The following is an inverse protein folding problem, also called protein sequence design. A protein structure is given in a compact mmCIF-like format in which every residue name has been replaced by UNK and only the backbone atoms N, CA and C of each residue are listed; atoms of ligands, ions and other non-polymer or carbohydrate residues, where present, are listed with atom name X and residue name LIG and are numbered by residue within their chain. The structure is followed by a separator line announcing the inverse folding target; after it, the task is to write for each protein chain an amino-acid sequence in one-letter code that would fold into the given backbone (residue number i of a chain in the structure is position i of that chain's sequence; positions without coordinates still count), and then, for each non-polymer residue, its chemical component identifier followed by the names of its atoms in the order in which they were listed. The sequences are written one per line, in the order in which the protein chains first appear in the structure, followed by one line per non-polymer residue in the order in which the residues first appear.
data_IF_232785136427
#
_entry.id   IF_232785136427
#
_cell.length_a   1.000
_cell.length_b   1.000
_cell.length_c   1.000
_cell.angle_alpha   90.00
_cell.angle_beta   90.00
_cell.angle_gamma   90.00
#
_symmetry.space_group_name_H-M   'P 1'
#
loop_
_entity.id
_entity.type
_entity.pdbx_description
1 polymer ?
#
# COMPACT_ATOMS: atom_id res chain seq x y z
N UNK A 1 -5.96 9.71 6.21
CA UNK A 1 -5.12 8.93 5.90
C UNK A 1 -5.74 7.83 5.30
N UNK A 2 -5.55 7.32 3.84
CA UNK A 2 -6.76 6.48 2.92
C UNK A 2 -6.01 5.26 3.18
N UNK A 3 -4.50 5.36 2.48
CA UNK A 3 -3.52 4.58 1.79
C UNK A 3 -3.40 3.21 2.76
N UNK A 4 -3.47 3.33 4.12
CA UNK A 4 -3.00 1.96 5.08
C UNK A 4 -4.43 1.13 4.13
N UNK A 5 -5.80 1.67 4.67
CA UNK A 5 -6.54 0.56 4.27
C UNK A 5 -7.03 0.49 2.80
N UNK A 6 -6.50 1.21 2.27
CA UNK A 6 -6.95 0.87 0.22
C UNK A 6 -5.68 -0.41 0.49
N UNK A 7 -4.33 -0.30 0.79
CA UNK A 7 -3.39 -1.33 0.81
C UNK A 7 -3.98 -2.71 1.37
N UNK A 8 -4.43 -2.61 2.55
CA UNK A 8 -5.22 -3.51 3.41
C UNK A 8 -6.24 -4.21 2.44
N UNK A 9 -7.14 -3.78 1.59
CA UNK A 9 -7.91 -3.89 0.81
C UNK A 9 -7.25 -4.82 -0.33
N UNK A 10 -6.47 -4.27 -0.99
CA UNK A 10 -5.83 -4.78 -1.89
C UNK A 10 -4.87 -6.18 -1.45
N UNK A 11 -4.28 -6.05 -1.03
CA UNK A 11 -3.40 -7.41 0.13
C UNK A 11 -4.45 -8.76 0.74
N UNK A 12 -5.41 -8.22 1.23
CA UNK A 12 -6.81 -9.19 1.42
C UNK A 12 -7.65 -9.62 0.33
N UNK A 13 -7.66 -9.09 -0.80
CA UNK A 13 -8.40 -9.28 -2.10
C UNK A 13 -7.31 -10.62 -2.80
N UNK A 14 -6.26 -10.01 -2.51
CA UNK A 14 -5.42 -11.43 -3.46
C UNK A 14 -4.74 -12.12 -1.95
N UNK A 15 -4.94 -11.92 -1.12
CA UNK A 15 -4.59 -13.12 0.06
C UNK A 15 -5.57 -13.14 0.66
N UNK A 16 -6.95 -14.02 0.95
CA UNK A 16 -7.85 -13.85 1.29
C UNK A 16 -7.65 -14.38 2.90
N UNK A 17 -6.96 -15.18 3.26
CA UNK A 17 -6.57 -15.76 4.40
C UNK A 17 -6.16 -15.06 5.39
N UNK A 18 -5.17 -13.58 5.22
CA UNK A 18 -5.34 -12.37 5.71
C UNK A 18 -6.61 -11.68 6.03
N UNK A 19 -7.18 -11.56 5.31
CA UNK A 19 -8.98 -11.32 5.24
C UNK A 19 -9.41 -12.21 6.61
N UNK A 20 -9.29 -13.05 6.82
CA UNK A 20 -10.15 -14.31 7.49
C UNK A 20 -9.56 -14.42 8.90
N UNK A 21 -8.21 -14.02 8.90
CA UNK A 21 -7.22 -13.74 10.52
C UNK A 21 -6.83 -12.26 10.36
N UNK A 22 -7.26 -11.20 10.80
CA UNK A 22 -6.89 -10.49 10.74
C UNK A 22 -5.57 -10.00 11.61
N UNK A 23 -5.36 -10.65 12.39
CA UNK A 23 -4.18 -10.75 13.54
C UNK A 23 -2.80 -11.04 12.80
N UNK A 24 -3.31 -11.88 11.01
CA UNK A 24 -1.89 -11.79 10.81
C UNK A 24 -1.62 -10.98 9.51
N UNK A 25 -2.22 -9.80 9.57
CA UNK A 25 -1.99 -8.87 8.97
C UNK A 25 -1.98 -7.18 10.14
N UNK A 26 -1.09 -7.06 10.20
CA UNK A 26 -0.91 -5.77 11.47
C UNK A 26 -0.21 -4.67 10.55
N UNK A 27 -0.89 -3.49 10.56
CA UNK A 27 -0.41 -2.25 10.03
C UNK A 27 0.05 -1.25 10.57
N UNK A 28 0.34 -0.33 11.30
CA UNK A 28 1.14 0.56 11.37
C UNK A 28 1.90 2.11 11.21
N UNK A 29 1.47 3.03 11.23
CA UNK A 29 2.54 4.11 10.95
C UNK A 29 3.46 4.57 12.12
N UNK A 30 4.47 4.98 11.29
CA UNK A 30 6.01 5.58 11.63
C UNK A 30 6.52 6.87 11.62
N UNK A 31 6.96 7.35 12.18
CA UNK A 31 8.19 8.61 11.71
C UNK A 31 7.49 9.77 11.57
N UNK A 32 5.97 9.80 11.58
CA UNK A 32 4.82 10.54 10.96
C UNK A 32 5.35 12.66 11.13
N UNK A 33 5.15 12.90 10.16
CA UNK A 33 5.12 14.42 10.34
C UNK A 33 4.23 14.61 9.21
N UNK A 34 3.34 16.01 9.77
CA UNK A 34 2.45 16.92 9.22
C UNK A 34 3.34 18.01 8.11
N UNK A 35 3.53 18.00 6.88
CA UNK A 35 3.31 18.97 6.15
C UNK A 35 2.44 19.95 5.56
N UNK A 36 2.37 21.27 5.95
CA UNK A 36 1.73 22.84 6.41
C UNK A 36 2.12 23.87 5.78
N UNK A 37 1.72 24.48 5.03
CA UNK A 37 2.34 25.81 4.84
C UNK A 37 1.32 26.76 5.14
N UNK A 38 2.01 28.05 5.67
CA UNK A 38 1.39 29.42 6.05
C UNK A 38 1.02 30.12 4.99
N UNK A 39 -0.26 29.65 4.86
CA UNK A 39 -0.95 30.75 3.53
C UNK A 39 -2.16 30.39 3.74
N UNK A 40 -2.84 31.13 2.73
CA UNK A 40 -4.37 31.28 2.34
C UNK A 40 -5.02 29.70 2.34
N UNK A 41 -4.82 28.73 1.29
CA UNK A 41 -4.81 27.71 1.59
C UNK A 41 -4.29 26.64 2.95
N UNK A 42 -5.40 26.25 3.29
CA UNK A 42 -5.46 25.66 4.86
C UNK A 42 -5.18 24.20 4.44
N UNK A 43 -4.74 22.74 3.16
CA UNK A 43 -4.50 22.19 3.13
C UNK A 43 -2.86 21.33 3.74
N UNK A 44 -2.88 20.64 4.05
CA UNK A 44 -1.68 19.67 4.88
C UNK A 44 -1.36 18.12 3.93
N UNK A 45 -0.24 17.36 4.25
CA UNK A 45 0.13 16.64 3.61
C UNK A 45 0.49 15.62 5.21
N UNK A 46 0.03 14.51 4.98
CA UNK A 46 0.63 13.32 5.77
C UNK A 46 2.07 12.78 5.02
N UNK A 47 2.77 12.39 5.75
CA UNK A 47 4.19 12.02 5.42
C UNK A 47 4.78 10.95 6.22
N UNK A 48 4.52 9.42 6.48
CA UNK A 48 4.74 8.85 6.90
C UNK A 48 5.24 7.39 6.88
N UNK A 49 5.98 6.79 7.36
CA UNK A 49 6.57 5.17 6.89
C UNK A 49 5.38 4.47 7.30
N UNK A 50 4.69 3.37 6.61
CA UNK A 50 3.69 2.57 6.99
C UNK A 50 4.37 1.23 6.88
N UNK A 51 4.27 0.54 8.29
CA UNK A 51 4.98 -0.82 8.34
C UNK A 51 3.61 -1.68 8.17
N UNK A 52 3.85 -2.73 7.40
CA UNK A 52 3.05 -3.79 7.14
C UNK A 52 4.14 -4.99 7.68
N UNK A 53 3.33 -5.97 8.75
CA UNK A 53 3.64 -6.99 8.85
C UNK A 53 2.88 -8.27 8.95
N UNK A 54 2.56 -9.47 8.12
CA UNK A 54 2.19 -10.02 7.89
C UNK A 54 3.52 -11.39 8.50
N UNK A 55 2.35 -12.41 9.22
CA UNK A 55 2.91 -13.38 10.20
C UNK A 55 2.39 -14.60 9.63
N UNK A 56 3.39 -15.69 9.91
CA UNK A 56 2.91 -16.93 9.49
C UNK A 56 2.80 -17.54 8.12
N UNK A 57 3.02 -16.51 6.96
CA UNK A 57 2.16 -16.72 5.46
C UNK A 57 2.85 -17.95 4.50
N UNK A 58 2.25 -19.40 4.38
CA UNK A 58 2.31 -20.22 4.16
C UNK A 58 3.07 -20.41 2.78
N UNK A 59 3.31 -19.14 1.95
CA UNK A 59 3.71 -19.60 0.17
C UNK A 59 4.53 -18.12 -0.33
N UNK A 60 4.19 -18.63 -1.12
CA UNK A 60 5.55 -17.60 -2.04
C UNK A 60 5.56 -16.16 -1.20
N UNK A 61 6.95 -15.58 -1.02
CA UNK A 61 6.69 -13.98 -0.58
C UNK A 61 6.66 -13.17 -1.66
N UNK A 62 7.25 -13.70 -2.43
CA UNK A 62 6.59 -13.05 -4.33
C UNK A 62 5.64 -12.56 -4.30
N UNK A 63 4.50 -13.07 -3.68
CA UNK A 63 3.13 -12.57 -4.12
C UNK A 63 2.74 -11.88 -3.73
N UNK A 64 3.36 -11.93 -2.13
CA UNK A 64 2.96 -10.30 -1.29
C UNK A 64 4.11 -9.01 -1.59
N UNK A 65 5.42 -9.28 -2.53
CA UNK A 65 6.06 -8.11 -2.92
C UNK A 65 5.55 -7.69 -4.38
N UNK A 66 5.09 -8.53 -5.28
CA UNK A 66 4.56 -8.37 -6.29
C UNK A 66 3.06 -7.47 -6.24
N UNK A 67 2.04 -8.00 -5.33
CA UNK A 67 0.90 -7.20 -4.41
C UNK A 67 1.24 -5.85 -4.00
N UNK A 68 1.97 -5.46 -2.97
CA UNK A 68 2.28 -4.23 -2.82
C UNK A 68 3.35 -3.35 -3.91
N UNK A 69 3.79 -4.05 -4.89
CA UNK A 69 4.75 -3.15 -5.86
C UNK A 69 3.43 -2.78 -6.85
N UNK A 70 2.41 -3.60 -7.08
CA UNK A 70 1.43 -3.80 -8.11
C UNK A 70 0.29 -2.10 -7.06
N UNK A 71 0.16 -2.43 -6.07
CA UNK A 71 -0.46 -1.51 -5.36
C UNK A 71 0.49 0.44 -5.36
N UNK A 72 1.80 0.01 -4.98
CA UNK A 72 2.13 1.18 -5.65
C UNK A 72 2.24 1.94 -6.61
N UNK A 73 2.35 0.98 -7.88
CA UNK A 73 2.12 1.97 -9.06
C UNK A 73 0.97 2.79 -9.22
N UNK A 74 -0.31 2.68 -8.31
CA UNK A 74 -1.26 3.50 -8.57
C UNK A 74 -1.63 4.09 -7.63
N UNK A 75 -0.37 4.11 -6.18
CA UNK A 75 -0.88 4.92 -5.01
C UNK A 75 0.24 5.73 -4.61
N UNK A 76 1.74 5.13 -5.19
CA UNK A 76 2.82 5.79 -4.76
C UNK A 76 4.00 5.53 -5.36
N UNK A 77 3.94 5.76 -6.76
CA UNK A 77 4.34 5.67 -8.26
C UNK A 77 5.94 5.99 -7.84
N UNK A 78 6.64 7.03 -6.70
CA UNK A 78 7.54 7.32 -6.87
C UNK A 78 8.61 6.66 -6.20
N UNK A 79 7.93 5.23 -5.22
CA UNK A 79 8.91 4.23 -4.95
C UNK A 79 9.54 3.51 -5.49
N UNK A 80 8.49 3.64 -7.34
CA UNK A 80 9.16 2.69 -7.72
C UNK A 80 9.67 3.37 -9.21
N UNK A 81 10.18 4.53 -9.04
CA UNK A 81 10.66 5.42 -10.26
C UNK A 81 12.20 5.26 -10.16
N UNK A 82 12.83 5.16 -11.17
CA UNK A 82 13.84 5.38 -11.97
C UNK A 82 15.32 5.77 -10.61
N UNK A 83 16.03 4.94 -10.25
CA UNK A 83 16.76 6.03 -8.86
C UNK A 83 16.27 6.26 -7.85
N UNK A 84 15.29 5.24 -7.29
CA UNK A 84 14.38 5.08 -6.16
C UNK A 84 15.57 4.23 -5.32
N UNK A 85 15.78 4.57 -4.15
CA UNK A 85 16.13 3.39 -3.00
C UNK A 85 15.66 1.87 -3.08
N UNK A 86 14.32 1.67 -3.61
CA UNK A 86 13.91 0.39 -3.10
C UNK A 86 13.31 0.26 -1.91
N UNK A 87 12.41 -0.58 -1.86
CA UNK A 87 11.43 -0.65 -1.08
C UNK A 87 12.39 -2.20 0.00
N UNK A 88 12.65 -1.45 1.41
CA UNK A 88 12.88 -2.01 2.58
C UNK A 88 11.90 -2.88 2.82
N UNK A 89 12.48 -4.18 3.24
CA UNK A 89 11.53 -5.06 3.71
C UNK A 89 12.71 -5.97 5.11
N UNK A 90 11.55 -7.32 5.32
CA UNK A 90 12.76 -7.90 6.57
C UNK A 90 11.85 -9.05 6.29
N UNK A 91 12.63 -10.47 6.37
CA UNK A 91 11.71 -11.85 6.08
C UNK A 91 12.55 -13.07 7.22
N UNK A 92 11.48 -13.42 7.91
CA UNK A 92 11.91 -14.27 9.56
C UNK A 92 11.74 -15.71 8.45
N UNK A 93 12.06 -16.76 8.34
CA UNK A 93 11.79 -17.94 7.52
C UNK A 93 11.59 -18.58 8.21
N UNK A 94 10.31 -19.15 8.78
CA UNK A 94 9.96 -20.51 10.11
C UNK A 94 10.34 -21.66 9.40
N UNK A 95 10.61 -22.78 10.66
CA UNK A 95 10.69 -24.15 10.29
C UNK A 95 9.61 -24.92 9.75
N UNK A 96 8.16 -24.38 9.19
CA UNK A 96 7.59 -24.87 8.89
C UNK A 96 6.92 -24.62 7.44
N UNK A 97 7.78 -23.55 6.87
CA UNK A 97 7.94 -23.54 5.39
C UNK A 97 6.67 -22.56 5.19
N UNK A 98 6.85 -21.42 6.19
CA UNK A 98 5.76 -20.27 6.47
C UNK A 98 7.02 -18.71 6.64
N UNK A 99 6.14 -18.09 6.71
CA UNK A 99 7.37 -16.81 6.42
C UNK A 99 6.59 -15.62 6.88
N UNK A 100 7.57 -14.54 8.31
CA UNK A 100 7.04 -13.64 8.50
C UNK A 100 7.53 -12.35 7.56
N UNK A 101 7.14 -11.61 7.56
CA UNK A 101 7.33 -10.41 6.45
C UNK A 101 6.86 -9.23 7.16
N UNK A 102 8.20 -7.77 6.96
CA UNK A 102 7.80 -6.70 7.37
C UNK A 102 8.38 -5.56 6.46
N UNK A 103 7.62 -5.06 5.74
CA UNK A 103 7.74 -4.26 4.73
C UNK A 103 7.36 -2.47 5.60
N UNK A 104 8.48 -1.96 5.00
CA UNK A 104 8.22 -0.76 5.43
C UNK A 104 7.70 0.18 4.06
N UNK A 105 7.19 1.26 3.97
CA UNK A 105 6.71 2.06 3.03
C UNK A 105 6.80 3.68 3.06
N UNK A 106 7.58 4.20 2.74
CA UNK A 106 7.61 6.01 2.95
C UNK A 106 6.42 6.52 1.93
N UNK A 107 5.08 7.29 2.71
CA UNK A 107 4.39 7.93 2.14
C UNK A 107 4.12 8.88 2.43
N UNK A 108 3.39 9.06 1.21
CA UNK A 108 2.28 10.48 1.84
C UNK A 108 1.21 10.61 1.42
N UNK A 109 0.49 11.69 1.92
CA UNK A 109 -1.12 12.01 1.71
C UNK A 109 -1.21 13.17 1.90
N UNK A 110 -1.63 13.71 0.87
CA UNK A 110 -2.48 15.09 0.55
C UNK A 110 -3.83 15.36 1.08
N UNK A 111 -4.27 16.25 2.00
CA UNK A 111 -5.71 17.09 2.34
C UNK A 111 -5.77 17.86 1.78
N UNK A 112 -7.07 18.35 1.02
CA UNK A 112 -7.48 19.48 0.79
C UNK A 112 -8.08 20.20 1.82
N UNK A 113 -8.61 21.21 2.30
CA UNK A 113 -9.22 21.95 2.93
C UNK A 113 -9.68 23.36 2.57
N UNK A 114 -10.90 22.63 1.99
CA UNK A 114 -11.90 24.08 1.45
C UNK A 114 -13.28 24.75 2.12
N UNK A 115 -13.55 26.48 2.10
CA UNK A 115 -14.39 26.66 3.41
C UNK A 115 -15.43 26.12 3.07
N UNK A 116 -16.24 26.40 3.53
CA UNK A 116 -17.79 26.11 3.22
C UNK A 116 -18.80 27.67 4.04
N UNK A 117 -19.78 27.62 4.56
CA UNK A 117 -20.54 28.59 5.06
C UNK A 117 -20.64 28.67 6.28
N UNK A 118 -20.30 29.85 6.59
CA UNK A 118 -20.91 30.37 8.46
C UNK A 118 -19.37 29.77 9.12
N UNK A 119 -17.67 29.62 8.57
CA UNK A 119 -16.72 29.31 9.15
C UNK A 119 -16.85 27.78 9.11
N UNK A 120 -17.54 27.16 8.29
CA UNK A 120 -17.55 25.49 7.91
C UNK A 120 -16.15 25.60 7.16
N UNK A 121 -15.59 24.15 7.14
CA UNK A 121 -14.55 24.16 6.58
C UNK A 121 -14.75 22.10 5.86
N UNK A 122 -14.11 22.27 4.56
CA UNK A 122 -14.59 20.85 4.11
C UNK A 122 -13.14 20.25 4.31
N UNK A 123 -12.75 18.79 4.66
CA UNK A 123 -11.71 18.41 4.26
C UNK A 123 -12.11 16.93 3.11
N UNK A 124 -11.27 17.00 2.18
CA UNK A 124 -10.75 15.96 1.53
C UNK A 124 -9.23 14.90 1.26
N UNK A 125 -9.12 13.60 1.42
CA UNK A 125 -8.07 13.30 0.97
C UNK A 125 -7.73 13.18 -0.83
N UNK A 126 -6.91 13.76 -1.24
CA UNK A 126 -6.88 13.98 -2.68
C UNK A 126 -6.03 12.27 -2.84
N UNK A 127 -6.95 12.23 -3.68
CA UNK A 127 -6.27 10.71 -4.90
C UNK A 127 -4.90 11.10 -5.54
N UNK A 128 -4.26 10.01 -5.11
CA UNK A 128 -2.79 10.49 -6.38
C UNK A 128 -2.57 10.34 -7.41
N UNK A 129 -2.09 11.38 -8.03
CA UNK A 129 -2.58 11.56 -9.42
C UNK A 129 -1.28 10.40 -9.89
N UNK A 130 -1.33 9.66 -11.34
CA UNK A 130 -0.79 8.40 -11.85
C UNK A 130 -0.02 9.04 -12.49
N UNK A 131 1.29 9.61 -12.73
CA UNK A 131 2.28 10.27 -13.42
C UNK A 131 1.39 9.83 -14.85
N UNK A 132 1.59 10.65 -15.93
CA UNK A 132 1.45 10.45 -17.25
C UNK A 132 2.45 10.20 -17.87
N UNK A 133 3.27 9.03 -17.64
CA UNK A 133 4.67 8.24 -18.37
C UNK A 133 3.91 7.46 -18.65
N UNK A 134 4.27 7.57 -20.33
CA UNK A 134 3.52 6.82 -21.81
C UNK A 134 3.31 5.62 -21.69
N UNK A 135 4.36 4.84 -20.58
CA UNK A 135 4.09 3.21 -20.50
C UNK A 135 3.33 2.58 -19.40
N UNK A 136 2.81 3.70 -18.44
CA UNK A 136 1.60 3.14 -17.31
C UNK A 136 0.32 3.54 -18.06
N UNK A 137 0.29 3.86 -19.27
CA UNK A 137 -1.32 3.86 -19.94
C UNK A 137 -1.48 2.64 -20.25
N UNK A 138 -0.98 1.61 -19.91
CA UNK A 138 -1.18 0.07 -19.71
C UNK A 138 -1.55 -0.47 -18.09
N UNK A 139 -1.19 0.50 -16.97
CA UNK A 139 -1.89 -0.85 -15.47
C UNK A 139 -3.26 -0.99 -16.14
N UNK A 140 -3.78 -2.30 -16.23
CA UNK A 140 -4.95 -3.20 -16.65
C UNK A 140 -5.82 -2.77 -15.86
N UNK A 141 -6.48 -3.46 -15.64
CA UNK A 141 -7.42 -3.88 -14.76
C UNK A 141 -6.73 -4.16 -13.35
N UNK A 142 -7.01 -3.72 -12.07
CA UNK A 142 -6.20 -3.90 -10.66
C UNK A 142 -6.16 -5.46 -10.63
N UNK A 143 -5.28 -5.86 -10.33
CA UNK A 143 -4.67 -7.02 -9.88
C UNK A 143 -5.52 -8.29 -9.29
N UNK A 144 -5.90 -8.98 -10.01
CA UNK A 144 -7.35 -10.06 -9.39
C UNK A 144 -6.74 -11.60 -9.05
N UNK A 145 -5.33 -12.24 -10.03
CA UNK A 145 -4.51 -13.23 -10.21
C UNK A 145 -3.00 -13.54 -10.09
N UNK A 146 -2.09 -13.93 -9.28
CA UNK A 146 -1.20 -14.36 -9.96
C UNK A 146 -0.92 -15.75 -10.32
N UNK A 147 -0.15 -16.18 -11.29
CA UNK A 147 0.01 -17.14 -11.70
C UNK A 147 1.36 -17.77 -11.84
N UNK A 148 2.10 -18.74 -11.57
CA UNK A 148 3.55 -18.61 -11.72
C UNK A 148 3.68 -20.70 -12.39
N UNK A 149 4.37 -20.83 -13.71
CA UNK A 149 4.70 -21.94 -14.49
C UNK A 149 2.88 -22.33 -14.28
N UNK A 150 1.83 -21.85 -14.79
CA UNK A 150 1.08 -21.83 -15.19
C UNK A 150 -0.21 -22.45 -14.18
N UNK A 151 0.32 -21.84 -13.39
CA UNK A 151 -0.68 -22.75 -12.04
C UNK A 151 -1.09 -21.06 -10.99
N UNK A 152 -2.37 -20.65 -10.89
CA UNK A 152 -3.00 -19.92 -9.72
C UNK A 152 -2.32 -20.15 -8.37
N UNK A 153 -1.33 -19.04 -8.27
CA UNK A 153 -1.03 -18.55 -6.59
C UNK A 153 -1.44 -17.93 -5.72
N UNK A 154 -2.29 -17.08 -6.48
CA UNK A 154 -3.26 -16.18 -5.22
C UNK A 154 -3.71 -15.76 -6.27
N UNK A 155 -5.51 -15.51 -5.80
CA UNK A 155 -6.10 -15.87 -4.53
C UNK A 155 -5.92 -17.77 -4.61
N UNK A 156 -5.76 -17.96 -3.38
CA UNK A 156 -5.16 -19.51 -2.92
C UNK A 156 -6.77 -19.87 -2.32
N UNK A 157 -7.51 -20.90 -3.52
CA UNK A 157 -8.33 -22.24 -2.53
C UNK A 157 -7.86 -22.22 -1.52
N UNK A 158 -8.95 -22.14 -0.23
CA UNK A 158 -8.92 -22.29 0.85
C UNK A 158 -9.84 -23.45 1.17
N UNK A 159 -8.86 -24.43 1.17
CA UNK A 159 -9.65 -25.86 1.49
C UNK A 159 -10.17 -25.98 3.12
#
# INVERSE_FOLDING_TARGET
MKKPDLLRAAITALLPELGRDPDRLAMWVEKGKVIARQGAQRGFAWEYDLIVLISGYAGDPDVIMFTVCDWLRAQQPDLLASGAEGIPFEVDILDAGAVDVQITLSLNEAVTATPGDAGRWNLATVAQAVPLIPDISQIGPGLTSIWVDGQQVAPRDLD
#
